data_IF_521246718965
#
_entry.id   IF_521246718965
#
_cell.length_a   1.000
_cell.length_b   1.000
_cell.length_c   1.000
_cell.angle_alpha   90.00
_cell.angle_beta   90.00
_cell.angle_gamma   90.00
#
_symmetry.space_group_name_H-M   'P 1'
#
loop_
_entity.id
_entity.type
_entity.pdbx_description
1 polymer ?
#
# COMPACT_ATOMS: atom_id res chain seq x y z
N UNK A 1 -84.64 61.99 -30.38
CA UNK A 1 -83.74 60.82 -30.58
C UNK A 1 -82.09 61.08 -30.24
N UNK A 2 -82.13 60.75 -28.58
CA UNK A 2 -81.42 59.91 -27.95
C UNK A 2 -79.61 60.13 -27.79
N UNK A 3 -79.19 60.40 -27.00
CA UNK A 3 -78.05 60.37 -26.38
C UNK A 3 -77.23 59.38 -26.04
N UNK A 4 -75.88 59.41 -26.56
CA UNK A 4 -75.77 57.56 -26.15
C UNK A 4 -75.15 58.27 -24.82
N UNK A 5 -74.82 56.74 -23.98
CA UNK A 5 -74.66 56.23 -22.49
C UNK A 5 -73.64 56.41 -22.25
N UNK A 6 -72.87 57.36 -21.27
CA UNK A 6 -71.52 57.21 -21.08
C UNK A 6 -70.95 56.44 -19.82
N UNK A 7 -71.66 55.23 -19.69
CA UNK A 7 -71.59 54.59 -18.60
C UNK A 7 -70.72 52.90 -18.47
N UNK A 8 -70.55 52.88 -20.47
CA UNK A 8 -70.00 51.15 -20.43
C UNK A 8 -68.89 51.30 -20.16
N UNK A 9 -67.99 52.53 -19.74
CA UNK A 9 -66.35 52.64 -20.00
C UNK A 9 -65.38 51.89 -18.67
N UNK A 10 -66.25 52.28 -17.67
CA UNK A 10 -65.60 51.96 -16.03
C UNK A 10 -65.38 50.41 -15.58
N UNK A 11 -65.68 49.63 -16.35
CA UNK A 11 -65.89 47.69 -15.95
C UNK A 11 -64.72 47.46 -16.67
N UNK A 12 -64.41 47.78 -17.76
CA UNK A 12 -63.52 47.10 -18.72
C UNK A 12 -62.16 46.98 -18.28
N UNK A 13 -61.72 48.41 -17.35
CA UNK A 13 -60.54 48.39 -17.61
C UNK A 13 -59.55 48.03 -15.80
N UNK A 14 -60.73 47.72 -14.94
CA UNK A 14 -60.32 46.85 -13.60
C UNK A 14 -60.15 45.14 -13.75
N UNK A 15 -61.10 44.50 -14.54
CA UNK A 15 -60.86 43.19 -14.94
C UNK A 15 -59.57 42.93 -16.03
N UNK A 16 -59.18 44.12 -16.42
CA UNK A 16 -57.73 44.09 -17.56
C UNK A 16 -56.22 44.24 -16.69
N UNK A 17 -56.23 44.67 -15.65
CA UNK A 17 -55.37 45.12 -14.70
C UNK A 17 -54.89 44.17 -13.82
N UNK A 18 -56.33 43.64 -13.34
CA UNK A 18 -55.76 42.41 -12.14
C UNK A 18 -55.40 41.14 -13.08
N UNK A 19 -55.87 40.80 -14.24
CA UNK A 19 -55.63 39.92 -15.25
C UNK A 19 -53.87 40.02 -15.42
N UNK A 20 -53.65 41.21 -15.42
CA UNK A 20 -51.97 41.59 -15.94
C UNK A 20 -51.23 41.26 -15.01
N UNK A 21 -51.58 41.92 -13.60
CA UNK A 21 -51.27 41.36 -12.50
C UNK A 21 -50.81 39.93 -12.29
N UNK A 22 -51.90 39.32 -11.87
CA UNK A 22 -51.69 37.79 -12.22
C UNK A 22 -50.85 37.14 -12.93
N UNK A 23 -50.93 37.55 -14.15
CA UNK A 23 -49.94 36.73 -15.00
C UNK A 23 -48.34 37.06 -14.83
N UNK A 24 -48.03 38.43 -13.97
CA UNK A 24 -46.82 39.10 -13.96
C UNK A 24 -46.49 37.84 -12.64
N UNK A 25 -47.29 38.18 -11.05
CA UNK A 25 -47.05 37.44 -10.39
C UNK A 25 -46.59 35.92 -10.28
N UNK A 26 -47.33 35.02 -11.17
CA UNK A 26 -47.13 33.77 -11.93
C UNK A 26 -46.13 33.72 -12.54
N UNK A 27 -45.50 34.69 -13.57
CA UNK A 27 -44.51 34.21 -14.05
C UNK A 27 -43.03 34.66 -13.73
N UNK A 28 -43.21 35.86 -12.16
CA UNK A 28 -41.99 35.89 -11.17
C UNK A 28 -41.80 34.76 -10.16
N UNK A 29 -42.63 34.00 -9.91
CA UNK A 29 -42.73 32.73 -9.22
C UNK A 29 -42.62 31.60 -9.69
N UNK A 30 -42.66 31.26 -11.03
CA UNK A 30 -42.60 29.99 -12.16
C UNK A 30 -40.64 30.90 -12.17
N UNK A 31 -40.17 31.73 -12.60
CA UNK A 31 -38.66 32.20 -12.41
C UNK A 31 -37.99 31.49 -11.24
N UNK A 32 -38.62 32.79 -10.28
CA UNK A 32 -38.38 32.25 -8.58
C UNK A 32 -37.84 30.37 -8.32
N UNK A 33 -38.92 29.94 -8.99
CA UNK A 33 -38.78 28.34 -8.03
C UNK A 33 -37.65 27.74 -9.58
N UNK A 34 -37.79 28.29 -10.03
CA UNK A 34 -36.46 27.63 -11.87
C UNK A 34 -35.06 27.81 -11.56
N UNK A 35 -35.27 29.11 -10.59
CA UNK A 35 -33.64 29.77 -10.30
C UNK A 35 -33.48 28.73 -9.18
N UNK A 36 -34.17 28.43 -7.86
CA UNK A 36 -34.13 28.02 -6.63
C UNK A 36 -33.71 26.73 -7.01
N UNK A 37 -34.20 26.15 -8.09
CA UNK A 37 -34.06 24.27 -8.17
C UNK A 37 -32.98 24.25 -9.00
N UNK A 38 -32.69 25.31 -10.38
CA UNK A 38 -31.20 25.19 -10.82
C UNK A 38 -30.31 25.40 -9.84
N UNK A 39 -30.07 26.22 -8.35
CA UNK A 39 -28.92 26.56 -7.97
C UNK A 39 -28.87 24.69 -6.85
N UNK A 40 -30.00 24.44 -5.92
CA UNK A 40 -30.09 23.21 -5.61
C UNK A 40 -29.16 22.15 -6.42
N UNK A 41 -29.44 21.78 -7.49
CA UNK A 41 -29.11 21.01 -8.33
C UNK A 41 -27.61 20.98 -8.37
N UNK A 42 -26.99 22.13 -9.17
CA UNK A 42 -25.66 22.46 -8.66
C UNK A 42 -25.40 22.30 -7.74
N UNK A 43 -25.38 22.20 -6.67
CA UNK A 43 -25.32 22.49 -5.51
C UNK A 43 -25.09 20.97 -4.65
N UNK A 44 -26.05 20.31 -4.95
CA UNK A 44 -25.79 18.72 -5.30
C UNK A 44 -24.89 18.30 -5.80
N UNK A 45 -25.23 18.13 -7.17
CA UNK A 45 -23.85 17.90 -8.06
C UNK A 45 -22.49 17.99 -7.45
N UNK A 46 -22.07 19.81 -7.04
CA UNK A 46 -20.77 19.86 -6.39
C UNK A 46 -20.24 18.85 -5.32
N UNK A 47 -21.36 18.82 -4.29
CA UNK A 47 -21.47 17.91 -3.29
C UNK A 47 -20.87 16.32 -3.35
N UNK A 48 -21.97 15.90 -4.42
CA UNK A 48 -21.81 14.66 -5.01
C UNK A 48 -20.30 14.35 -5.95
N UNK A 49 -19.85 15.30 -6.29
CA UNK A 49 -18.40 15.39 -7.19
C UNK A 49 -17.42 15.43 -5.92
N UNK A 50 -17.36 16.25 -4.51
CA UNK A 50 -16.37 16.19 -3.93
C UNK A 50 -16.36 15.16 -3.25
N UNK A 51 -17.58 14.34 -2.38
CA UNK A 51 -17.73 13.11 -1.80
C UNK A 51 -16.84 11.99 -2.47
N UNK A 52 -17.17 12.04 -3.39
CA UNK A 52 -16.76 11.15 -4.75
C UNK A 52 -15.02 11.33 -4.94
N UNK A 53 -14.63 12.11 -4.95
CA UNK A 53 -12.96 12.98 -5.31
C UNK A 53 -12.86 12.73 -3.36
N UNK A 54 -13.30 12.72 -2.60
CA UNK A 54 -12.66 12.15 -0.99
C UNK A 54 -13.04 11.25 -0.67
N UNK A 55 -13.57 10.18 -0.73
CA UNK A 55 -13.65 9.12 -1.60
C UNK A 55 -12.70 8.21 -1.75
N UNK A 56 -12.67 8.30 -2.92
CA UNK A 56 -11.38 7.53 -3.77
C UNK A 56 -9.91 7.86 -3.57
N UNK A 57 -9.86 9.59 -2.86
CA UNK A 57 -8.31 9.72 -1.91
C UNK A 57 -7.96 8.52 -1.17
N UNK A 58 -8.84 8.92 -0.43
CA UNK A 58 -9.42 7.83 0.82
C UNK A 58 -9.04 5.97 0.56
N UNK A 59 -9.91 6.06 -0.27
CA UNK A 59 -9.59 4.59 -0.94
C UNK A 59 -7.97 4.55 -1.48
N UNK A 60 -7.28 5.24 -2.28
CA UNK A 60 -6.12 5.17 -2.62
C UNK A 60 -5.14 5.06 -1.71
N UNK A 61 -5.30 5.90 -0.69
CA UNK A 61 -4.02 6.20 0.25
C UNK A 61 -4.16 5.26 1.27
N UNK A 62 -5.45 4.30 1.78
CA UNK A 62 -4.97 2.91 2.10
C UNK A 62 -4.73 1.95 1.34
N UNK A 63 -5.06 1.70 0.32
CA UNK A 63 -4.62 0.84 -0.31
C UNK A 63 -2.70 0.77 -0.81
N UNK A 64 -2.23 2.09 -0.78
CA UNK A 64 -1.17 2.31 -0.78
C UNK A 64 -0.53 2.06 0.30
N UNK A 65 -1.27 2.48 1.74
CA UNK A 65 -0.76 2.06 3.03
C UNK A 65 -1.00 0.40 3.25
N UNK A 66 -1.85 -0.21 3.03
CA UNK A 66 -1.93 -1.66 2.77
C UNK A 66 -0.53 -2.19 2.12
N UNK A 67 -0.12 -1.55 1.09
CA UNK A 67 0.71 -2.64 -0.26
C UNK A 67 2.05 -1.88 0.31
N UNK A 68 2.29 -0.92 1.28
CA UNK A 68 3.47 -0.75 1.87
C UNK A 68 4.08 -1.81 2.97
N UNK A 69 2.74 -2.02 3.76
CA UNK A 69 2.85 -2.99 5.13
C UNK A 69 3.35 -4.38 4.62
N UNK A 70 2.25 -4.82 3.32
CA UNK A 70 2.70 -6.28 2.91
C UNK A 70 4.28 -6.22 2.29
N UNK A 71 4.62 -5.27 1.51
CA UNK A 71 5.74 -5.18 1.07
C UNK A 71 7.00 -5.21 2.31
N UNK A 72 6.73 -4.35 3.03
CA UNK A 72 7.47 -4.60 4.19
C UNK A 72 8.00 -5.62 5.55
N UNK A 73 6.51 -6.44 5.49
CA UNK A 73 6.25 -7.99 6.29
C UNK A 73 7.19 -8.94 5.25
N UNK A 74 6.66 -8.30 3.74
CA UNK A 74 7.57 -9.47 2.78
C UNK A 74 8.91 -9.64 3.01
N UNK A 75 9.83 -8.66 2.97
CA UNK A 75 10.99 -8.48 2.72
C UNK A 75 11.51 -8.62 4.21
N UNK A 76 11.22 -8.28 4.65
CA UNK A 76 11.23 -8.96 6.61
C UNK A 76 11.38 -10.17 6.24
N UNK A 77 10.58 -11.39 6.16
CA UNK A 77 10.62 -12.30 6.14
C UNK A 77 11.03 -13.03 5.22
N UNK A 78 11.26 -11.99 4.24
CA UNK A 78 12.85 -13.24 3.43
C UNK A 78 13.68 -13.22 3.78
N UNK A 79 14.21 -11.95 4.26
CA UNK A 79 15.22 -11.92 5.15
C UNK A 79 15.59 -12.46 6.08
N UNK A 80 15.03 -12.84 6.48
CA UNK A 80 15.25 -14.10 8.29
C UNK A 80 15.41 -15.33 7.69
N UNK A 81 14.49 -15.72 6.29
CA UNK A 81 14.56 -16.74 5.69
C UNK A 81 16.25 -16.91 5.35
N UNK A 82 16.51 -16.03 4.45
CA UNK A 82 17.83 -15.92 3.71
C UNK A 82 19.14 -15.98 4.60
N UNK A 83 19.04 -15.50 5.47
CA UNK A 83 19.74 -15.58 6.67
C UNK A 83 20.13 -16.86 7.73
N UNK A 84 18.49 -17.47 7.88
CA UNK A 84 18.53 -18.92 8.50
C UNK A 84 19.11 -19.83 7.52
N UNK A 85 18.75 -19.92 6.04
CA UNK A 85 20.06 -20.18 5.69
C UNK A 85 20.83 -20.26 5.09
N UNK A 86 21.58 -19.44 4.89
CA UNK A 86 22.94 -18.82 5.27
C UNK A 86 23.47 -19.63 6.29
N UNK A 87 23.36 -19.22 7.60
CA UNK A 87 23.68 -19.91 8.63
C UNK A 87 23.48 -21.48 8.65
N UNK A 88 22.53 -22.22 8.04
CA UNK A 88 22.66 -23.47 7.67
C UNK A 88 22.98 -24.27 6.91
N UNK A 89 23.18 -23.45 5.53
CA UNK A 89 24.65 -23.43 4.73
C UNK A 89 26.18 -23.94 5.03
N UNK A 90 26.36 -22.75 5.59
CA UNK A 90 27.40 -22.32 6.50
C UNK A 90 27.87 -23.17 7.67
N UNK A 91 26.93 -24.07 8.57
CA UNK A 91 27.12 -24.51 9.41
C UNK A 91 27.29 -25.86 8.63
N UNK A 92 25.92 -26.80 7.62
CA UNK A 92 26.73 -28.24 6.75
C UNK A 92 28.03 -28.19 6.15
N UNK A 93 28.57 -26.40 5.43
CA UNK A 93 29.97 -26.08 4.97
C UNK A 93 31.18 -26.76 5.92
N UNK A 94 30.97 -26.16 7.29
CA UNK A 94 31.87 -26.26 7.97
C UNK A 94 31.69 -27.78 8.92
N UNK A 95 30.66 -28.47 9.08
CA UNK A 95 30.89 -29.84 9.18
C UNK A 95 30.94 -30.85 7.74
N UNK A 96 31.42 -30.54 6.81
CA UNK A 96 31.69 -30.96 5.65
C UNK A 96 32.93 -30.81 5.49
N UNK A 97 33.88 -29.71 5.99
CA UNK A 97 34.95 -29.62 6.11
C UNK A 97 35.82 -30.02 7.07
N UNK A 98 35.00 -30.33 8.58
CA UNK A 98 35.57 -31.20 9.72
C UNK A 98 35.25 -32.36 9.42
N UNK A 99 34.47 -33.08 8.77
CA UNK A 99 34.52 -34.16 8.16
C UNK A 99 35.24 -34.42 6.92
N UNK A 100 35.98 -34.22 6.38
CA UNK A 100 37.09 -33.78 5.41
C UNK A 100 38.69 -33.42 5.83
N UNK A 101 39.02 -33.69 7.06
CA UNK A 101 40.33 -33.25 7.62
C UNK A 101 40.99 -34.76 7.05
N UNK A 102 42.64 -34.56 7.07
CA UNK A 102 43.61 -35.21 7.16
C UNK A 102 43.56 -36.58 8.24
N UNK A 103 44.22 -37.98 8.03
CA UNK A 103 43.75 -39.15 9.21
C UNK A 103 45.17 -39.03 9.41
N UNK A 104 45.29 -39.05 10.89
CA UNK A 104 46.06 -39.67 11.69
C UNK A 104 46.54 -41.00 11.23
N UNK A 105 47.90 -41.08 10.88
CA UNK A 105 48.70 -42.29 10.93
C UNK A 105 49.13 -42.92 12.15
N UNK A 106 49.71 -41.95 13.06
CA UNK A 106 50.69 -42.16 14.29
C UNK A 106 49.56 -41.01 15.16
N UNK A 107 50.25 -41.70 16.47
CA UNK A 107 49.65 -40.51 17.45
C UNK A 107 50.03 -39.31 17.80
N UNK A 108 49.23 -38.32 17.64
CA UNK A 108 49.88 -36.79 17.55
C UNK A 108 49.04 -36.10 18.70
N UNK A 109 49.46 -35.26 19.33
CA UNK A 109 49.04 -33.93 19.40
C UNK A 109 49.35 -32.76 19.20
N UNK A 110 47.99 -32.30 19.18
CA UNK A 110 47.56 -30.53 18.48
C UNK A 110 46.71 -30.13 19.69
N UNK A 111 46.72 -29.16 19.82
CA UNK A 111 46.26 -28.03 20.48
C UNK A 111 45.95 -28.69 22.19
N UNK A 112 46.86 -29.62 22.82
CA UNK A 112 46.40 -30.31 23.83
C UNK A 112 45.24 -31.65 23.99
N UNK A 113 45.13 -31.80 22.67
CA UNK A 113 43.93 -33.33 22.28
C UNK A 113 45.23 -34.19 21.59
N UNK A 114 44.96 -35.14 22.16
CA UNK A 114 45.72 -36.89 21.79
C UNK A 114 44.98 -37.09 20.43
N UNK A 115 45.35 -37.39 19.32
CA UNK A 115 44.61 -37.94 18.48
C UNK A 115 45.75 -39.33 18.17
N UNK A 116 44.77 -40.65 18.46
CA UNK A 116 45.14 -41.67 18.19
C UNK A 116 45.25 -42.06 16.40
N UNK A 117 46.00 -42.97 15.60
CA UNK A 117 46.11 -43.62 14.49
C UNK A 117 44.71 -43.74 13.91
N UNK A 118 44.29 -43.37 12.66
CA UNK A 118 42.83 -43.29 12.18
C UNK A 118 41.61 -42.38 12.87
N UNK A 119 42.48 -41.26 13.50
CA UNK A 119 41.52 -40.49 14.05
C UNK A 119 41.42 -39.26 12.83
N UNK A 120 40.55 -38.58 12.71
CA UNK A 120 40.45 -37.60 11.68
C UNK A 120 40.61 -36.00 12.83
N UNK A 121 42.11 -35.43 12.18
CA UNK A 121 42.58 -34.25 12.64
C UNK A 121 41.34 -32.81 11.55
N UNK A 122 40.93 -31.38 12.69
CA UNK A 122 40.31 -30.75 12.93
C UNK A 122 40.88 -29.72 11.30
N UNK A 123 40.35 -29.33 10.48
CA UNK A 123 40.66 -28.56 9.23
C UNK A 123 41.24 -27.59 9.74
N UNK A 124 40.96 -26.75 10.96
CA UNK A 124 41.24 -25.48 11.00
C UNK A 124 42.71 -24.92 12.04
N UNK A 125 43.46 -26.15 11.58
CA UNK A 125 44.62 -26.12 11.93
C UNK A 125 45.37 -25.20 10.73
N UNK A 126 46.51 -24.46 11.46
CA UNK A 126 47.84 -23.88 9.95
C UNK A 126 47.79 -24.93 9.00
N UNK A 127 47.67 -24.30 7.85
CA UNK A 127 47.96 -25.17 6.11
C UNK A 127 49.84 -25.99 6.66
N UNK A 128 50.74 -24.57 7.14
CA UNK A 128 51.60 -25.01 7.78
C UNK A 128 52.10 -26.64 8.87
N UNK A 129 50.88 -26.66 9.20
CA UNK A 129 51.04 -27.72 10.31
C UNK A 129 50.79 -28.79 9.84
N UNK A 130 50.03 -28.97 8.47
CA UNK A 130 49.94 -30.21 8.35
C UNK A 130 50.66 -30.55 7.46
N UNK A 131 51.28 -29.90 6.58
CA UNK A 131 52.58 -29.64 5.85
C UNK A 131 53.91 -30.46 6.46
N UNK A 132 53.97 -30.44 7.37
CA UNK A 132 55.19 -30.72 8.20
C UNK A 132 54.55 -32.19 9.30
N UNK A 133 53.47 -32.19 9.09
CA UNK A 133 52.67 -33.53 9.22
C UNK A 133 52.81 -34.95 8.25
N UNK A 134 52.66 -34.41 7.41
CA UNK A 134 52.67 -35.22 5.72
C UNK A 134 54.69 -35.36 5.94
N UNK A 135 55.13 -33.82 5.81
CA UNK A 135 56.54 -34.17 5.56
C UNK A 135 57.31 -35.16 6.52
N UNK A 136 56.50 -35.42 7.89
CA UNK A 136 57.22 -36.58 8.90
C UNK A 136 56.39 -38.00 8.63
N UNK A 137 55.32 -38.02 7.97
CA UNK A 137 54.21 -38.93 7.28
C UNK A 137 53.34 -39.67 8.69
N UNK A 138 53.33 -38.55 9.59
CA UNK A 138 52.42 -38.67 10.82
C UNK A 138 50.59 -38.59 10.40
N UNK A 139 50.15 -38.03 8.73
CA UNK A 139 49.09 -37.92 8.33
C UNK A 139 49.30 -38.58 6.81
#
# INVERSE_FOLDING_TARGET
MSKPNENQNKGVTGDNDAAAKAKAEAEAKAKAEAEVKALQEAEKAKAEAEEKAKADADAAAAKAKAEAEAQALQEADRAKAEAEAQAKADAEAFARLEANGPIARCEIRLDGKTYKPGARLPIDEDDDVFDELEAIGAI
#
